data_IF_783140484369
#
_entry.id   IF_783140484369
#
_cell.length_a   1.000
_cell.length_b   1.000
_cell.length_c   1.000
_cell.angle_alpha   90.00
_cell.angle_beta   90.00
_cell.angle_gamma   90.00
#
_symmetry.space_group_name_H-M   'P 1'
#
loop_
_entity.id
_entity.type
_entity.pdbx_description
1 polymer ?
#
# COMPACT_ATOMS: atom_id res chain seq x y z
N UNK A 1 11.08 10.13 -56.14
CA UNK A 1 10.84 10.28 -54.56
C UNK A 1 10.74 9.08 -53.70
N UNK A 2 11.10 8.99 -52.82
CA UNK A 2 11.26 8.62 -51.54
C UNK A 2 11.02 9.00 -50.63
N UNK A 3 9.60 9.01 -49.93
CA UNK A 3 8.48 9.47 -48.96
C UNK A 3 9.10 8.82 -47.43
N UNK A 4 9.78 9.14 -46.67
CA UNK A 4 9.91 9.31 -45.46
C UNK A 4 8.94 8.04 -44.71
N UNK A 5 9.70 7.11 -43.79
CA UNK A 5 8.69 7.20 -42.39
C UNK A 5 10.04 6.88 -41.12
N UNK A 6 10.43 8.15 -40.54
CA UNK A 6 11.03 8.47 -39.28
C UNK A 6 10.43 7.69 -38.26
N UNK A 7 11.12 6.39 -37.91
CA UNK A 7 10.49 5.59 -36.69
C UNK A 7 11.39 6.45 -35.49
N UNK A 8 10.39 7.19 -35.16
CA UNK A 8 10.68 7.97 -33.82
C UNK A 8 10.00 6.98 -32.78
N UNK A 9 10.59 6.11 -32.06
CA UNK A 9 10.32 4.73 -31.30
C UNK A 9 10.26 5.99 -30.25
N UNK A 10 9.12 6.15 -29.60
CA UNK A 10 8.93 6.70 -28.43
C UNK A 10 9.63 6.19 -27.39
N UNK A 11 11.26 6.32 -27.23
CA UNK A 11 11.04 6.38 -25.64
C UNK A 11 10.62 6.92 -24.54
N UNK A 12 9.92 5.52 -24.34
CA UNK A 12 9.03 5.88 -23.10
C UNK A 12 10.18 6.31 -22.13
N UNK A 13 10.88 7.30 -21.97
CA UNK A 13 10.89 8.52 -20.66
C UNK A 13 10.05 7.81 -19.31
N UNK A 14 10.03 5.95 -19.04
CA UNK A 14 9.71 6.24 -17.57
C UNK A 14 10.79 7.00 -16.66
N UNK A 15 9.78 8.55 -16.29
CA UNK A 15 10.12 9.03 -15.08
C UNK A 15 10.06 8.16 -14.31
N UNK A 16 11.66 7.75 -13.53
CA UNK A 16 11.78 7.54 -12.49
C UNK A 16 11.20 8.43 -11.58
N UNK A 17 10.32 7.95 -10.61
CA UNK A 17 9.11 9.02 -9.68
C UNK A 17 10.46 8.75 -8.60
N UNK A 18 11.61 10.11 -8.30
CA UNK A 18 12.74 10.07 -7.87
C UNK A 18 11.64 10.28 -6.35
N UNK A 19 11.88 9.07 -5.77
CA UNK A 19 11.09 8.58 -4.05
C UNK A 19 11.47 9.36 -3.54
N UNK A 20 10.75 10.53 -2.60
CA UNK A 20 11.60 11.08 -1.47
C UNK A 20 10.81 10.70 -0.27
N UNK A 21 11.36 10.57 0.54
CA UNK A 21 10.63 10.21 2.30
C UNK A 21 9.21 11.06 2.25
N UNK A 22 8.81 12.04 1.84
CA UNK A 22 7.60 12.27 1.71
C UNK A 22 6.64 11.09 0.88
N UNK A 23 7.01 11.33 -0.75
CA UNK A 23 6.52 10.27 -1.11
C UNK A 23 6.26 9.00 -1.00
N UNK A 24 7.29 8.16 0.25
CA UNK A 24 7.29 6.88 0.80
C UNK A 24 6.82 7.17 1.69
N UNK A 25 6.14 8.42 2.80
CA UNK A 25 5.78 8.03 3.65
C UNK A 25 3.74 8.49 3.28
N UNK A 26 3.85 9.09 2.27
CA UNK A 26 2.08 8.76 1.61
C UNK A 26 1.77 7.91 0.72
N UNK A 27 2.28 6.99 0.33
CA UNK A 27 2.44 5.81 -0.11
C UNK A 27 2.51 4.53 0.85
N UNK A 28 3.31 4.96 1.80
CA UNK A 28 2.99 3.49 3.05
C UNK A 28 1.93 3.91 3.96
N UNK A 29 1.44 5.08 3.90
CA UNK A 29 -0.31 5.78 5.09
C UNK A 29 -1.12 5.23 3.98
N UNK A 30 -1.17 5.07 2.81
CA UNK A 30 -2.23 4.80 2.01
C UNK A 30 -2.51 3.64 1.75
N UNK A 31 -1.50 2.66 1.76
CA UNK A 31 -1.16 1.49 1.74
C UNK A 31 -1.78 0.87 2.91
N UNK A 32 -1.02 1.39 4.11
CA UNK A 32 -1.77 1.07 5.76
C UNK A 32 -3.54 0.88 5.65
N UNK A 33 -3.99 2.49 5.38
CA UNK A 33 -5.54 2.43 6.07
C UNK A 33 -5.96 1.52 4.74
N UNK A 34 -5.67 1.43 3.35
CA UNK A 34 -6.66 0.60 2.55
C UNK A 34 -6.71 -0.77 3.50
N UNK A 35 -4.95 -1.21 3.53
CA UNK A 35 -4.83 -2.79 4.58
C UNK A 35 -6.03 -2.86 5.56
N UNK A 36 -6.34 -1.43 6.80
CA UNK A 36 -7.26 -1.76 7.73
C UNK A 36 -8.79 -2.14 7.04
N UNK A 37 -8.93 -0.91 6.13
CA UNK A 37 -10.24 -0.94 5.56
C UNK A 37 -10.76 -2.24 4.85
N UNK A 38 -9.73 -3.03 4.50
CA UNK A 38 -9.76 -4.27 3.51
C UNK A 38 -9.69 -5.36 4.86
N UNK A 39 -9.53 -4.82 5.91
CA UNK A 39 -9.16 -6.32 6.98
C UNK A 39 -10.89 -5.73 7.76
N UNK A 40 -11.10 -4.79 8.08
CA UNK A 40 -12.34 -4.06 8.70
C UNK A 40 -13.95 -5.02 7.58
N UNK A 41 -13.51 -5.00 6.27
CA UNK A 41 -14.60 -5.39 6.08
C UNK A 41 -14.48 -7.11 5.34
N UNK A 42 -13.34 -7.34 5.59
CA UNK A 42 -13.24 -8.96 6.11
C UNK A 42 -14.09 -9.61 7.29
N UNK A 43 -13.96 -8.43 8.44
CA UNK A 43 -14.32 -9.15 9.80
C UNK A 43 -15.59 -9.37 9.61
N UNK A 44 -16.16 -7.57 8.89
CA UNK A 44 -17.71 -7.62 9.12
C UNK A 44 -18.23 -8.62 8.18
N UNK A 45 -17.46 -8.97 6.85
CA UNK A 45 -18.10 -10.53 6.14
C UNK A 45 -18.05 -11.87 7.19
N UNK A 46 -16.86 -11.95 7.88
CA UNK A 46 -16.78 -12.97 8.80
C UNK A 46 -18.05 -13.22 10.37
N UNK A 47 -18.18 -11.87 10.71
CA UNK A 47 -19.71 -11.78 11.79
C UNK A 47 -20.68 -11.78 11.05
N UNK A 48 -20.97 -11.68 9.94
CA UNK A 48 -22.29 -12.02 9.25
C UNK A 48 -22.33 -13.01 8.24
N UNK A 49 -21.66 -14.19 8.76
CA UNK A 49 -21.06 -15.43 8.35
C UNK A 49 -20.83 -16.04 6.58
N UNK A 50 -20.44 -14.76 6.56
CA UNK A 50 -20.14 -14.89 4.93
C UNK A 50 -19.26 -16.42 4.48
N UNK A 51 -19.55 -16.68 3.37
CA UNK A 51 -18.88 -17.67 2.37
C UNK A 51 -17.57 -17.39 2.20
N UNK A 52 -15.99 -18.14 2.77
CA UNK A 52 -14.31 -17.68 2.41
C UNK A 52 -14.73 -17.24 1.40
N UNK A 53 -15.04 -18.04 0.11
CA UNK A 53 -14.48 -17.20 -1.43
C UNK A 53 -15.33 -15.73 -1.18
N UNK A 54 -16.15 -15.20 -0.23
CA UNK A 54 -16.81 -13.90 -0.24
C UNK A 54 -15.11 -13.02 0.78
N UNK A 55 -14.77 -13.95 1.34
CA UNK A 55 -13.64 -13.03 2.27
C UNK A 55 -12.12 -13.03 1.48
N UNK A 56 -12.09 -14.13 0.41
CA UNK A 56 -11.06 -14.02 -0.82
C UNK A 56 -11.18 -12.71 -1.69
N UNK A 57 -12.29 -13.22 -1.73
CA UNK A 57 -12.98 -11.65 -3.15
C UNK A 57 -11.96 -10.47 -2.14
N UNK A 58 -12.61 -10.23 -0.97
CA UNK A 58 -12.38 -8.90 0.03
C UNK A 58 -10.61 -8.75 0.17
N UNK A 59 -10.20 -9.90 0.32
CA UNK A 59 -8.63 -9.95 0.24
C UNK A 59 -8.39 -9.24 -1.30
N UNK A 60 -8.59 -9.84 -2.08
CA UNK A 60 -8.00 -9.82 -3.73
C UNK A 60 -8.46 -8.07 -3.73
N UNK A 61 -9.46 -7.75 -3.88
CA UNK A 61 -9.77 -6.62 -4.32
C UNK A 61 -9.18 -5.29 -3.62
N UNK A 62 -8.70 -5.59 -2.22
CA UNK A 62 -7.87 -4.46 -1.39
C UNK A 62 -6.43 -4.76 -1.87
N UNK A 63 -6.12 -5.65 -2.15
CA UNK A 63 -4.71 -6.07 -2.82
C UNK A 63 -4.36 -5.04 -3.89
N UNK A 64 -5.23 -5.71 -4.92
CA UNK A 64 -5.34 -4.69 -6.32
C UNK A 64 -5.68 -3.42 -5.95
N UNK A 65 -6.52 -2.68 -5.13
CA UNK A 65 -6.71 -0.86 -4.66
C UNK A 65 -4.99 -0.78 -4.45
N UNK A 66 -4.54 -1.17 -3.60
CA UNK A 66 -3.19 -1.20 -2.69
C UNK A 66 -1.97 -1.08 -4.16
N UNK A 67 -1.83 -2.30 -5.13
CA UNK A 67 -0.92 -2.08 -5.83
C UNK A 67 -1.56 -0.88 -7.01
N UNK A 68 -2.53 -0.26 -7.14
CA UNK A 68 -2.78 1.36 -7.88
C UNK A 68 -2.47 1.95 -7.44
N UNK A 69 -2.31 2.16 -6.02
CA UNK A 69 -1.97 3.32 -5.42
C UNK A 69 0.12 3.45 -5.74
N UNK A 70 0.38 2.48 -5.75
CA UNK A 70 1.70 2.78 -6.25
C UNK A 70 1.59 2.76 -7.33
N UNK A 71 1.16 2.09 -8.61
CA UNK A 71 1.26 2.61 -10.04
C UNK A 71 1.01 3.59 -10.66
N UNK A 72 -0.16 4.67 -9.52
CA UNK A 72 -0.44 5.75 -9.85
C UNK A 72 0.67 6.49 -9.57
N UNK A 73 1.61 6.56 -8.64
CA UNK A 73 2.75 7.20 -8.57
C UNK A 73 4.07 7.01 -9.49
N UNK A 74 3.96 5.71 -10.16
CA UNK A 74 5.00 5.37 -10.85
C UNK A 74 5.89 4.22 -10.75
N UNK A 75 5.63 3.69 -9.46
CA UNK A 75 6.18 3.10 -8.61
C UNK A 75 5.49 1.28 -7.93
N UNK A 76 6.38 0.70 -7.58
CA UNK A 76 5.62 -0.67 -7.14
C UNK A 76 6.04 -0.66 -5.15
N UNK A 77 5.22 -1.61 -4.94
CA UNK A 77 5.30 -2.29 -3.39
C UNK A 77 7.33 -2.74 -3.23
N UNK A 78 7.52 -3.28 -4.19
CA UNK A 78 8.82 -3.86 -4.06
C UNK A 78 9.82 -2.73 -4.48
N UNK A 79 9.39 -1.58 -4.89
CA UNK A 79 10.71 -0.38 -5.11
C UNK A 79 10.52 0.73 -4.41
N UNK A 80 9.35 0.72 -3.80
CA UNK A 80 9.08 1.24 -2.29
C UNK A 80 10.16 1.30 -1.02
N UNK A 81 9.83 -0.58 -0.68
CA UNK A 81 10.73 -1.59 0.00
C UNK A 81 11.81 -1.32 0.07
N UNK A 82 13.01 -1.09 -1.41
CA UNK A 82 14.17 -1.31 -1.87
C UNK A 82 14.39 0.55 -1.56
N UNK A 83 13.59 0.89 -2.07
CA UNK A 83 13.70 2.56 -1.34
C UNK A 83 13.84 2.95 0.12
N UNK A 84 13.59 2.35 1.44
CA UNK A 84 13.20 2.31 2.81
C UNK A 84 14.90 1.66 2.88
N UNK A 85 14.96 0.23 2.48
CA UNK A 85 16.51 -0.33 2.29
C UNK A 85 17.67 0.76 2.19
N UNK A 86 17.62 1.18 0.85
CA UNK A 86 18.44 2.53 0.92
C UNK A 86 18.78 3.60 1.37
N UNK A 87 17.38 4.07 2.22
CA UNK A 87 17.66 5.14 2.83
C UNK A 87 16.91 5.14 4.01
N UNK A 88 17.51 3.72 4.67
CA UNK A 88 16.37 3.81 6.11
C UNK A 88 16.79 5.05 7.21
N UNK A 89 18.19 5.25 7.38
CA UNK A 89 18.85 6.67 8.19
C UNK A 89 17.78 8.11 7.62
N UNK A 90 17.89 8.55 6.60
CA UNK A 90 16.77 9.57 5.92
C UNK A 90 15.67 9.13 6.11
N UNK A 91 14.74 8.01 5.96
CA UNK A 91 13.62 8.21 6.26
C UNK A 91 13.20 7.98 7.89
N UNK A 92 14.37 7.83 8.50
CA UNK A 92 14.36 7.64 10.38
C UNK A 92 14.25 8.64 10.91
N UNK A 93 15.00 9.51 10.20
CA UNK A 93 15.24 11.12 10.34
C UNK A 93 14.16 11.89 10.21
N UNK A 94 12.94 11.63 8.86
CA UNK A 94 12.40 12.19 8.07
C UNK A 94 10.97 11.90 9.19
N UNK A 95 10.93 10.71 9.83
CA UNK A 95 9.44 10.39 10.85
C UNK A 95 10.01 11.14 11.81
N UNK A 96 11.26 11.30 12.29
CA UNK A 96 11.62 12.13 14.03
C UNK A 96 11.06 13.33 13.98
N UNK A 97 11.44 13.59 12.76
CA UNK A 97 10.95 15.34 12.42
C UNK A 97 9.45 15.63 12.08
N UNK A 98 8.77 14.80 12.39
CA UNK A 98 7.10 14.66 11.76
C UNK A 98 6.41 13.97 12.69
N UNK A 99 6.26 14.69 14.08
CA UNK A 99 5.58 13.98 15.19
C UNK A 99 4.41 13.68 14.89
N UNK A 100 3.31 14.30 14.19
CA UNK A 100 2.24 13.99 13.60
C UNK A 100 1.80 12.49 12.60
N UNK A 101 3.04 12.50 12.16
CA UNK A 101 3.10 11.27 10.78
C UNK A 101 3.40 10.20 11.81
N UNK A 102 4.32 10.38 12.37
CA UNK A 102 4.72 8.94 13.57
C UNK A 102 3.35 8.60 14.15
N UNK A 103 2.84 9.71 15.08
CA UNK A 103 1.53 9.39 15.65
C UNK A 103 0.39 8.89 14.88
N UNK A 104 0.15 9.74 13.55
CA UNK A 104 -0.76 8.21 12.54
C UNK A 104 -0.52 7.37 12.63
N UNK A 105 0.96 7.09 11.72
CA UNK A 105 1.18 5.16 12.02
C UNK A 105 1.05 4.53 13.06
N UNK A 106 1.34 5.33 14.12
CA UNK A 106 1.06 4.17 15.05
C UNK A 106 -0.75 4.20 15.81
N UNK A 107 -1.10 5.11 15.58
CA UNK A 107 -2.51 5.03 15.31
C UNK A 107 -3.04 3.80 14.34
N UNK A 108 -2.40 3.88 13.58
CA UNK A 108 -3.07 2.92 12.19
C UNK A 108 -2.46 1.34 12.37
N UNK A 109 -1.34 1.33 13.00
CA UNK A 109 -0.58 0.31 14.00
C UNK A 109 -1.96 -0.42 15.04
N UNK A 110 -2.20 0.45 16.11
CA UNK A 110 -2.75 -0.30 17.05
C UNK A 110 -4.30 -0.79 16.57
N UNK A 111 -4.65 -0.25 15.58
CA UNK A 111 -6.10 -0.08 14.71
C UNK A 111 -6.05 -1.67 13.98
N UNK A 112 -5.05 -1.72 13.18
CA UNK A 112 -4.67 -3.08 12.44
C UNK A 112 -4.35 -3.92 13.61
N UNK A 113 -3.84 -4.06 14.78
CA UNK A 113 -3.48 -4.81 15.83
C UNK A 113 -4.89 -5.43 16.39
N UNK A 114 -5.82 -4.37 16.99
CA UNK A 114 -7.03 -4.52 17.29
C UNK A 114 -8.31 -5.23 16.14
N UNK A 115 -8.13 -4.87 15.30
CA UNK A 115 -8.78 -5.89 13.74
C UNK A 115 -8.02 -7.00 13.88
N UNK A 116 -6.98 -7.60 14.07
CA UNK A 116 -6.50 -8.22 13.38
C UNK A 116 -7.09 -9.87 14.90
N UNK A 117 -6.95 -9.14 15.71
CA UNK A 117 -6.99 -10.31 17.08
C UNK A 117 -8.53 -10.13 16.90
N UNK A 118 -9.31 -9.71 16.65
CA UNK A 118 -10.84 -9.41 16.75
C UNK A 118 -11.24 -10.93 15.69
N UNK A 119 -10.42 -10.73 14.05
CA UNK A 119 -10.61 -11.74 12.99
C UNK A 119 -9.40 -13.01 13.44
N UNK A 120 -8.54 -13.06 14.22
CA UNK A 120 -8.23 -14.59 14.98
C UNK A 120 -9.42 -15.08 15.97
N UNK A 121 -10.01 -14.37 16.94
CA UNK A 121 -10.91 -14.74 17.74
C UNK A 121 -12.25 -15.40 17.36
N UNK A 122 -12.35 -15.07 15.92
CA UNK A 122 -13.33 -15.40 14.81
C UNK A 122 -12.83 -16.67 14.29
N UNK A 123 -11.98 -17.03 14.04
CA UNK A 123 -11.32 -18.10 13.18
C UNK A 123 -10.94 -19.21 14.01
N UNK A 124 -10.59 -18.55 15.54
CA UNK A 124 -10.79 -19.74 16.44
C UNK A 124 -11.76 -20.56 17.07
N UNK A 125 -12.71 -19.62 17.12
CA UNK A 125 -14.37 -20.00 16.92
C UNK A 125 -14.71 -20.79 16.17
N UNK A 126 -14.12 -21.11 14.28
CA UNK A 126 -15.03 -21.75 14.04
C UNK A 126 -14.15 -23.68 13.62
#
# INVERSE_FOLDING_TARGET
MIKILFLAGLLSISTYANMTSELYFELELKAQEMTIQGQNERLQCMQNSCPMSAQYKIDGDYQTKIFQVYQEQGTTPSKVAAYYTHNYKKIDTYLKENESLKNKMDELSQTFEEISQQIRTLVEAQ
#
